data_IF_797314416464
#
_entry.id   IF_797314416464
#
_cell.length_a   1.000
_cell.length_b   1.000
_cell.length_c   1.000
_cell.angle_alpha   90.00
_cell.angle_beta   90.00
_cell.angle_gamma   90.00
#
_symmetry.space_group_name_H-M   'P 1'
#
loop_
_entity.id
_entity.type
_entity.pdbx_description
1 polymer ?
#
# COMPACT_ATOMS: atom_id res chain seq x y z
N UNK A 1 23.10 -3.62 17.63
CA UNK A 1 22.45 -4.73 16.79
C UNK A 1 21.06 -5.47 17.46
N UNK A 2 20.48 -5.22 18.55
CA UNK A 2 19.58 -6.09 19.22
C UNK A 2 17.94 -5.53 19.18
N UNK A 3 17.90 -4.35 18.54
CA UNK A 3 16.80 -3.34 17.82
C UNK A 3 16.03 -4.31 16.81
N UNK A 4 16.51 -5.07 16.24
CA UNK A 4 16.12 -5.57 14.95
C UNK A 4 15.94 -6.88 15.18
N UNK A 5 16.04 -7.49 16.05
CA UNK A 5 15.59 -8.77 16.21
C UNK A 5 14.79 -10.01 16.53
N UNK A 6 13.89 -9.54 15.69
CA UNK A 6 12.81 -10.11 15.14
C UNK A 6 12.50 -10.83 13.93
N UNK A 7 11.44 -10.84 13.63
CA UNK A 7 10.95 -12.22 12.52
C UNK A 7 11.82 -10.95 10.96
N UNK A 8 12.59 -12.28 10.58
CA UNK A 8 12.85 -11.79 9.15
C UNK A 8 11.89 -12.00 8.05
N UNK A 9 11.69 -10.61 7.06
CA UNK A 9 10.91 -11.31 5.91
C UNK A 9 11.51 -11.55 4.69
N UNK A 10 11.11 -11.67 4.00
CA UNK A 10 12.01 -12.23 2.42
C UNK A 10 13.23 -12.46 2.65
N UNK A 11 13.89 -13.25 3.58
CA UNK A 11 15.27 -13.43 3.99
C UNK A 11 15.92 -11.82 4.13
N UNK A 12 15.82 -10.91 4.34
CA UNK A 12 16.30 -9.85 3.92
C UNK A 12 15.86 -8.48 4.52
N UNK A 13 14.52 -8.40 5.59
CA UNK A 13 14.17 -7.34 6.17
C UNK A 13 13.65 -7.82 7.43
N UNK A 14 14.59 -7.17 8.39
CA UNK A 14 14.83 -7.73 9.91
C UNK A 14 13.74 -6.75 10.48
N UNK A 15 13.21 -7.00 10.95
CA UNK A 15 11.89 -6.15 11.89
C UNK A 15 12.16 -6.42 13.44
N UNK A 16 11.79 -5.38 14.00
CA UNK A 16 12.02 -4.92 15.49
C UNK A 16 11.20 -6.29 16.04
N UNK A 17 11.42 -6.37 17.31
CA UNK A 17 11.15 -6.86 18.12
C UNK A 17 9.41 -6.53 18.51
N UNK A 18 8.50 -7.54 18.13
CA UNK A 18 7.09 -6.75 18.28
C UNK A 18 6.62 -6.03 19.52
N UNK A 19 6.45 -5.27 20.23
CA UNK A 19 6.10 -4.98 21.72
C UNK A 19 4.90 -6.19 22.16
N UNK A 20 5.13 -5.97 23.80
CA UNK A 20 4.59 -7.73 24.25
C UNK A 20 3.18 -7.18 23.78
N UNK A 21 2.66 -5.94 23.71
CA UNK A 21 0.62 -5.84 23.79
C UNK A 21 0.41 -5.22 22.72
N UNK A 22 1.11 -5.82 21.08
CA UNK A 22 1.07 -5.45 20.10
C UNK A 22 0.42 -5.80 18.97
N UNK A 23 -1.29 -6.51 18.84
CA UNK A 23 -1.52 -7.08 17.81
C UNK A 23 -1.25 -6.49 16.67
N UNK A 24 0.07 -7.14 15.82
CA UNK A 24 0.32 -6.68 14.48
C UNK A 24 0.27 -5.35 13.88
N UNK A 25 1.82 -4.97 13.90
CA UNK A 25 1.79 -3.24 13.26
C UNK A 25 1.05 -3.65 11.75
N UNK A 26 0.37 -2.59 11.27
CA UNK A 26 0.18 -2.60 9.90
C UNK A 26 0.91 -1.66 9.18
N UNK A 27 2.01 -1.11 10.07
CA UNK A 27 3.25 -0.02 9.72
C UNK A 27 4.14 -0.11 10.34
N UNK A 28 5.68 -0.43 9.90
CA UNK A 28 6.74 -0.53 11.27
C UNK A 28 7.91 0.12 10.48
N UNK A 29 8.96 -0.05 11.07
CA UNK A 29 10.45 0.05 10.40
C UNK A 29 10.78 -1.46 10.56
N UNK A 30 11.70 -1.73 9.21
CA UNK A 30 13.06 -2.70 9.50
C UNK A 30 14.11 -2.50 9.01
N UNK A 31 14.99 -3.31 9.17
CA UNK A 31 16.49 -3.14 9.07
C UNK A 31 16.59 -4.04 7.23
N UNK A 32 17.03 -3.32 6.63
CA UNK A 32 17.32 -3.86 5.37
C UNK A 32 18.81 -4.84 5.12
N UNK A 33 18.66 -5.54 5.18
CA UNK A 33 20.21 -6.43 5.45
C UNK A 33 21.15 -6.24 4.29
N UNK A 34 20.66 -5.65 3.14
CA UNK A 34 21.31 -6.10 1.76
C UNK A 34 22.12 -4.74 1.66
N UNK A 35 21.44 -3.53 1.94
CA UNK A 35 21.90 -1.84 2.05
C UNK A 35 22.07 -1.61 3.16
N UNK A 36 22.29 -2.21 4.70
CA UNK A 36 22.54 -1.42 5.44
C UNK A 36 21.95 -0.58 6.35
N UNK A 37 20.09 -0.14 5.23
CA UNK A 37 19.60 1.17 5.91
C UNK A 37 18.13 0.39 6.68
N UNK A 38 17.56 1.28 6.98
CA UNK A 38 15.86 1.33 7.87
C UNK A 38 15.04 1.80 6.74
N UNK A 39 14.32 1.20 6.33
CA UNK A 39 12.89 1.02 5.52
C UNK A 39 11.89 0.90 6.12
N UNK A 40 10.93 1.43 5.84
CA UNK A 40 9.35 1.02 6.04
C UNK A 40 8.98 0.65 5.56
N UNK A 41 8.16 -0.21 6.24
CA UNK A 41 7.28 -1.16 5.87
C UNK A 41 6.01 -1.55 5.88
N UNK A 42 4.47 -1.61 5.32
CA UNK A 42 3.48 -1.57 5.62
C UNK A 42 2.98 -2.84 5.10
N UNK A 43 1.78 -3.43 5.85
CA UNK A 43 1.19 -4.72 5.95
C UNK A 43 -0.02 -4.70 5.06
N UNK A 44 -0.02 -5.18 4.42
CA UNK A 44 -1.70 -5.23 4.01
C UNK A 44 -2.41 -6.88 4.13
N UNK A 45 -3.17 -7.23 4.98
CA UNK A 45 -3.57 -8.32 4.99
C UNK A 45 -4.47 -8.84 4.01
N UNK A 46 -4.51 -10.09 3.56
CA UNK A 46 -4.73 -10.42 2.64
C UNK A 46 -6.26 -11.54 2.75
N UNK A 47 -7.62 -10.68 2.01
CA UNK A 47 -8.83 -11.48 2.13
C UNK A 47 -8.62 -13.22 2.11
N UNK A 48 -8.91 -13.51 3.54
CA UNK A 48 -9.41 -15.11 3.95
C UNK A 48 -10.47 -15.68 2.75
N UNK A 49 -10.03 -16.78 1.94
CA UNK A 49 -11.28 -17.25 1.52
C UNK A 49 -11.92 -17.98 2.05
N UNK A 50 -13.60 -17.69 1.70
CA UNK A 50 -14.68 -18.23 1.99
C UNK A 50 -15.23 -19.05 0.73
N UNK A 51 -15.10 -20.49 0.72
CA UNK A 51 -15.48 -21.30 -0.47
C UNK A 51 -16.92 -21.14 0.31
N UNK A 52 -17.61 -20.52 -0.92
CA UNK A 52 -19.06 -20.65 -0.56
C UNK A 52 -19.55 -21.69 -0.49
N UNK A 53 -20.42 -22.57 0.59
CA UNK A 53 -21.48 -23.33 0.82
C UNK A 53 -22.33 -22.93 -0.53
N UNK A 54 -22.35 -24.16 -1.23
CA UNK A 54 -23.33 -24.28 -2.46
C UNK A 54 -24.32 -25.00 -1.94
N UNK A 55 -25.62 -24.23 -1.41
CA UNK A 55 -27.02 -24.64 -1.23
C UNK A 55 -27.28 -25.56 -2.24
N UNK A 56 -27.51 -26.57 -2.10
CA UNK A 56 -28.36 -27.42 -3.66
C UNK A 56 -29.98 -27.11 -3.62
N UNK A 57 -30.51 -27.05 -4.36
CA UNK A 57 -32.14 -26.61 -4.87
C UNK A 57 -32.70 -27.52 -3.91
N UNK A 58 -32.21 -28.46 -3.60
CA UNK A 58 -32.99 -29.66 -2.70
C UNK A 58 -32.98 -30.11 -1.31
N UNK A 59 -32.61 -28.87 -0.89
CA UNK A 59 -33.05 -28.49 1.16
C UNK A 59 -31.90 -29.42 1.62
N UNK A 60 -31.50 -30.09 1.65
CA UNK A 60 -30.43 -31.59 2.52
C UNK A 60 -28.96 -30.87 2.60
N UNK A 61 -29.37 -30.36 3.89
CA UNK A 61 -27.85 -29.98 4.77
C UNK A 61 -27.51 -30.96 5.19
N UNK A 62 -26.63 -31.84 4.23
CA UNK A 62 -26.09 -33.02 4.49
C UNK A 62 -24.72 -32.46 5.08
N UNK A 63 -24.77 -32.49 6.43
CA UNK A 63 -23.81 -32.20 7.15
C UNK A 63 -21.95 -33.73 7.26
N UNK A 64 -21.24 -32.70 6.63
CA UNK A 64 -19.58 -33.32 6.91
C UNK A 64 -19.02 -32.22 7.63
N UNK A 65 -18.71 -32.23 8.90
CA UNK A 65 -18.12 -31.58 9.34
C UNK A 65 -16.71 -31.62 8.89
N UNK A 66 -16.11 -30.88 8.08
CA UNK A 66 -15.21 -30.44 7.73
C UNK A 66 -14.43 -29.07 8.36
N UNK A 67 -14.44 -28.23 9.62
CA UNK A 67 -14.18 -26.95 10.00
C UNK A 67 -13.87 -26.03 8.64
N UNK A 68 -14.59 -25.31 8.65
CA UNK A 68 -13.71 -23.67 7.72
C UNK A 68 -12.23 -23.62 7.89
N UNK A 69 -11.57 -24.44 7.06
CA UNK A 69 -9.93 -23.95 6.86
C UNK A 69 -9.97 -22.61 6.17
N UNK A 70 -10.30 -21.59 7.15
CA UNK A 70 -9.80 -19.77 6.55
C UNK A 70 -8.03 -20.23 6.26
N UNK A 71 -8.13 -20.36 5.17
CA UNK A 71 -6.32 -20.42 4.86
C UNK A 71 -6.30 -19.39 3.97
N UNK A 72 -5.61 -18.26 4.58
CA UNK A 72 -5.39 -16.91 4.22
C UNK A 72 -5.11 -17.28 2.48
N UNK A 73 -5.30 -16.50 1.57
CA UNK A 73 -5.24 -16.34 -0.23
C UNK A 73 -3.75 -16.60 -0.16
N UNK A 74 -3.19 -17.68 -0.64
CA UNK A 74 -1.64 -18.02 -0.83
C UNK A 74 -1.21 -16.90 -2.29
N UNK A 75 -0.22 -17.25 -2.72
CA UNK A 75 0.68 -16.29 -3.77
C UNK A 75 -0.13 -16.65 -5.19
N UNK A 76 -0.48 -17.59 -4.78
CA UNK A 76 -1.07 -18.06 -6.76
C UNK A 76 -2.58 -17.59 -6.62
N UNK A 77 -3.19 -17.26 -5.44
CA UNK A 77 -4.65 -16.19 -6.02
C UNK A 77 -4.73 -15.37 -7.00
N UNK A 78 -5.59 -15.25 -7.74
CA UNK A 78 -5.09 -14.04 -9.36
C UNK A 78 -5.89 -12.69 -8.54
N UNK A 79 -5.99 -12.66 -7.62
CA UNK A 79 -6.52 -11.72 -6.76
C UNK A 79 -5.10 -10.88 -6.32
N UNK A 80 -4.77 -11.90 -5.40
CA UNK A 80 -3.57 -11.58 -4.77
C UNK A 80 -2.56 -11.22 -5.85
N UNK A 81 -2.12 -11.88 -7.45
CA UNK A 81 -1.07 -11.62 -8.11
C UNK A 81 -1.44 -10.23 -8.91
N UNK A 82 -2.62 -10.02 -9.10
CA UNK A 82 -3.03 -8.75 -9.87
C UNK A 82 -2.71 -7.63 -8.47
N UNK A 83 -2.98 -7.91 -7.41
CA UNK A 83 -2.37 -6.66 -6.03
C UNK A 83 -1.18 -6.67 -6.29
N UNK A 84 -0.34 -7.91 -6.55
CA UNK A 84 1.32 -7.29 -6.53
C UNK A 84 1.86 -7.48 -7.90
N UNK A 85 1.10 -7.35 -8.86
CA UNK A 85 1.62 -6.64 -9.75
C UNK A 85 1.62 -5.66 -10.09
N UNK A 86 0.18 -4.81 -9.32
CA UNK A 86 -0.30 -3.60 -9.06
C UNK A 86 0.57 -2.12 -8.76
N UNK A 87 0.97 -3.22 -7.32
CA UNK A 87 1.94 -1.84 -6.41
C UNK A 87 3.38 -2.40 -7.27
N UNK A 88 3.58 -3.19 -7.67
CA UNK A 88 4.85 -3.50 -8.06
C UNK A 88 5.53 -2.62 -9.51
N UNK A 89 4.00 -2.24 -10.49
CA UNK A 89 4.07 -1.40 -11.40
C UNK A 89 3.62 0.27 -10.80
N UNK A 90 3.02 0.42 -9.83
CA UNK A 90 3.22 1.49 -8.88
C UNK A 90 4.69 1.96 -8.42
N UNK A 91 5.21 1.06 -8.17
CA UNK A 91 6.87 1.13 -7.55
C UNK A 91 7.67 1.51 -8.54
N UNK A 92 7.41 1.28 -9.72
CA UNK A 92 8.36 2.18 -10.93
C UNK A 92 8.22 3.16 -11.35
N UNK A 93 7.02 4.00 -10.95
CA UNK A 93 6.80 5.70 -10.75
C UNK A 93 8.23 5.83 -10.72
N UNK A 94 8.65 7.08 -11.81
CA UNK A 94 10.57 7.99 -11.42
C UNK A 94 10.51 8.67 -9.97
N UNK A 95 11.65 8.44 -9.66
CA UNK A 95 11.99 9.32 -8.15
C UNK A 95 11.46 10.53 -8.34
N UNK A 96 11.07 11.20 -7.22
CA UNK A 96 10.50 13.18 -7.05
C UNK A 96 10.49 13.12 -5.22
N UNK A 97 11.17 14.41 -5.74
CA UNK A 97 11.16 15.16 -4.32
C UNK A 97 9.73 15.03 -3.15
N UNK A 98 8.51 15.06 -4.23
CA UNK A 98 7.33 15.06 -3.39
C UNK A 98 6.66 13.74 -3.09
N UNK A 99 7.33 12.67 -3.70
CA UNK A 99 7.14 10.99 -3.60
C UNK A 99 7.89 10.58 -2.40
N UNK A 100 7.11 9.30 -2.26
CA UNK A 100 7.75 8.13 -0.89
C UNK A 100 8.28 7.13 -2.17
N UNK A 101 9.35 6.76 -1.93
CA UNK A 101 9.98 5.70 -3.02
C UNK A 101 9.67 4.32 -2.43
N UNK A 102 9.24 3.80 -3.20
CA UNK A 102 8.95 2.18 -2.96
C UNK A 102 10.47 1.20 -3.84
N UNK A 103 10.62 0.55 -2.61
CA UNK A 103 12.29 -0.29 -2.76
C UNK A 103 11.47 -2.08 -3.03
N UNK A 104 10.80 -2.51 -2.81
CA UNK A 104 10.47 -3.55 -3.14
C UNK A 104 8.81 -4.04 -2.27
N UNK A 105 8.31 -4.74 -3.06
CA UNK A 105 6.54 -5.10 -2.83
C UNK A 105 6.70 -6.79 -2.82
N UNK A 106 6.26 -7.52 -1.96
CA UNK A 106 6.23 -9.17 -2.08
C UNK A 106 5.19 -9.72 -0.98
N UNK A 107 4.53 -10.87 -1.31
CA UNK A 107 3.80 -11.43 -0.35
C UNK A 107 4.15 -12.77 0.19
N UNK A 108 4.07 -12.34 1.79
CA UNK A 108 4.45 -13.73 2.93
C UNK A 108 3.44 -13.87 3.84
N UNK A 109 3.12 -14.71 4.55
CA UNK A 109 2.67 -14.63 5.32
C UNK A 109 1.24 -14.85 5.47
N UNK A 110 0.66 -14.54 4.56
CA UNK A 110 -1.14 -14.23 4.05
C UNK A 110 -0.98 -12.57 4.36
N UNK A 111 -0.40 -12.14 4.01
CA UNK A 111 -0.22 -10.47 3.80
C UNK A 111 0.71 -10.03 2.60
N UNK A 112 0.40 -8.89 2.08
CA UNK A 112 1.34 -8.10 0.99
C UNK A 112 2.04 -6.94 1.73
N UNK A 113 3.40 -6.84 1.33
CA UNK A 113 4.33 -6.49 2.49
C UNK A 113 4.69 -5.36 1.10
N UNK A 114 4.99 -3.71 1.75
CA UNK A 114 5.22 -2.71 0.52
C UNK A 114 5.85 -2.40 1.55
N UNK A 115 7.83 -2.44 1.06
CA UNK A 115 8.89 -1.65 1.24
C UNK A 115 9.03 -0.72 1.20
N UNK A 116 8.97 0.42 1.75
CA UNK A 116 9.51 2.18 0.96
C UNK A 116 10.74 3.05 2.00
N UNK A 117 11.01 3.77 1.60
CA UNK A 117 12.01 4.96 2.19
C UNK A 117 11.42 5.00 3.63
N UNK A 118 12.48 4.93 4.74
CA UNK A 118 11.98 5.71 5.55
C UNK A 118 11.91 7.10 6.29
N UNK A 119 10.99 8.08 5.36
CA UNK A 119 11.06 9.25 5.59
C UNK A 119 11.79 10.06 6.70
N UNK A 120 12.46 10.47 6.97
CA UNK A 120 12.45 11.41 8.01
C UNK A 120 11.31 12.69 8.42
N UNK A 121 9.93 12.16 8.93
CA UNK A 121 9.15 13.13 9.30
C UNK A 121 7.70 12.08 9.80
N UNK A 122 6.45 12.74 10.09
CA UNK A 122 5.24 12.59 11.06
C UNK A 122 4.47 12.26 9.50
N UNK A 123 3.72 11.92 9.72
CA UNK A 123 2.54 11.43 9.21
C UNK A 123 1.23 12.65 9.66
N UNK A 124 0.75 13.51 8.17
CA UNK A 124 0.03 14.59 9.20
C UNK A 124 -1.39 14.44 9.98
N UNK A 125 -1.78 13.38 9.84
CA UNK A 125 -2.40 12.38 10.72
C UNK A 125 -2.41 12.95 12.25
N UNK A 126 -1.15 12.53 12.45
CA UNK A 126 -0.85 12.72 13.66
C UNK A 126 -0.26 13.98 14.47
N UNK A 127 -0.09 14.86 13.17
CA UNK A 127 0.18 16.82 13.66
C UNK A 127 -1.28 16.91 13.89
N UNK A 128 -2.39 16.69 12.83
CA UNK A 128 -3.55 17.27 13.29
C UNK A 128 -4.40 16.86 14.26
N UNK A 129 -3.62 15.63 15.51
CA UNK A 129 -4.16 14.90 16.56
C UNK A 129 -3.73 16.41 17.70
N UNK A 130 -2.89 17.03 17.37
CA UNK A 130 -2.23 17.49 18.43
C UNK A 130 -2.08 19.31 17.93
N UNK A 131 -2.54 19.72 16.24
CA UNK A 131 -3.14 21.02 16.33
C UNK A 131 -3.35 21.24 14.71
N UNK A 132 -4.20 22.28 14.42
CA UNK A 132 -4.83 22.90 13.64
C UNK A 132 -3.38 23.41 13.13
N UNK A 133 -3.64 23.59 11.46
CA UNK A 133 -2.41 24.11 10.52
C UNK A 133 -2.89 25.50 10.49
N UNK A 134 -2.17 26.42 10.32
CA UNK A 134 -2.48 28.05 10.00
C UNK A 134 -3.36 27.89 8.41
N UNK A 135 -3.62 28.66 8.49
CA UNK A 135 -4.60 28.68 6.17
C UNK A 135 -3.25 28.57 5.53
N UNK A 136 -2.13 29.66 5.91
CA UNK A 136 -0.67 29.29 5.37
C UNK A 136 -0.05 28.03 4.72
N UNK A 137 0.58 27.73 6.20
CA UNK A 137 0.92 25.76 6.25
C UNK A 137 0.09 24.67 5.32
N UNK A 138 -1.18 24.94 5.36
CA UNK A 138 -2.33 24.78 4.82
C UNK A 138 -2.24 23.96 3.73
N UNK A 139 -2.03 25.74 2.85
CA UNK A 139 -1.70 25.87 1.43
C UNK A 139 -0.36 25.17 0.91
N UNK A 140 0.67 25.63 1.83
CA UNK A 140 2.36 24.86 1.22
C UNK A 140 1.70 23.54 1.35
N UNK A 141 1.76 22.71 2.47
CA UNK A 141 1.34 21.49 2.12
C UNK A 141 0.79 20.94 0.74
N UNK A 142 -0.93 21.41 0.92
CA UNK A 142 -1.37 21.22 -0.19
C UNK A 142 -0.71 21.63 -1.81
N UNK A 143 0.23 22.91 -1.40
CA UNK A 143 1.21 22.97 -3.57
C UNK A 143 1.85 21.44 -3.40
N UNK A 144 2.77 21.04 -2.23
CA UNK A 144 3.84 20.04 -2.12
C UNK A 144 2.66 18.71 -2.52
N UNK A 145 1.71 18.85 -2.42
CA UNK A 145 0.71 17.83 -2.26
C UNK A 145 0.50 17.32 -3.81
N UNK A 146 0.23 18.31 -4.51
CA UNK A 146 -0.41 19.35 -5.88
C UNK A 146 0.89 19.05 -7.05
N UNK A 147 2.29 18.99 -6.51
CA UNK A 147 2.90 19.04 -7.08
C UNK A 147 3.59 17.10 -7.23
N UNK A 148 3.47 16.33 -6.12
CA UNK A 148 3.05 14.73 -6.51
C UNK A 148 2.73 14.09 -7.22
N UNK A 149 1.60 14.63 -7.26
CA UNK A 149 0.50 14.64 -8.08
C UNK A 149 0.54 15.01 -9.72
N UNK A 150 1.14 15.81 -9.76
CA UNK A 150 1.34 16.29 -11.25
C UNK A 150 2.40 15.58 -11.83
N UNK A 151 3.53 14.78 -11.06
CA UNK A 151 4.42 13.68 -11.51
C UNK A 151 3.61 12.73 -11.94
N UNK A 152 2.79 12.40 -10.73
CA UNK A 152 1.82 11.12 -10.99
C UNK A 152 1.21 11.03 -12.28
N UNK A 153 0.58 11.60 -12.63
CA UNK A 153 -0.58 12.27 -13.59
C UNK A 153 -0.16 12.19 -14.90
N UNK A 154 1.37 12.59 -14.96
CA UNK A 154 2.27 12.84 -16.08
C UNK A 154 2.76 11.19 -16.84
N UNK A 155 2.73 10.45 -15.78
CA UNK A 155 2.70 9.08 -15.89
C UNK A 155 1.41 7.65 -15.83
N UNK A 156 0.38 8.89 -16.20
CA UNK A 156 -1.13 8.04 -15.84
C UNK A 156 -1.47 7.85 -14.81
N UNK A 157 -0.70 7.31 -13.58
CA UNK A 157 -1.33 6.92 -12.63
C UNK A 157 -2.27 8.14 -12.02
N UNK A 158 -3.46 7.63 -11.00
CA UNK A 158 -3.98 8.31 -10.13
C UNK A 158 -3.79 7.89 -8.94
N UNK A 159 -3.16 8.80 -7.91
CA UNK A 159 -3.34 8.64 -6.50
C UNK A 159 -4.03 7.49 -5.82
N UNK A 160 -5.59 7.70 -5.36
CA UNK A 160 -6.44 7.52 -5.50
C UNK A 160 -6.45 6.91 -3.63
N UNK A 161 -5.21 6.91 -2.67
CA UNK A 161 -4.98 6.83 -1.78
C UNK A 161 -4.63 7.84 -1.07
N UNK A 162 -5.01 9.31 -1.06
CA UNK A 162 -4.94 10.60 -0.50
C UNK A 162 -5.53 10.63 0.62
N UNK A 163 -4.82 10.72 1.67
CA UNK A 163 -5.37 10.86 3.23
C UNK A 163 -4.15 11.30 3.90
N UNK A 164 -4.86 11.84 5.41
CA UNK A 164 -3.84 12.66 6.54
C UNK A 164 -2.36 11.96 6.80
N UNK A 165 -2.86 10.13 6.11
CA UNK A 165 -2.01 9.33 6.60
C UNK A 165 -0.71 9.28 5.74
N UNK A 166 -1.21 9.39 4.45
CA UNK A 166 -0.16 9.18 3.08
C UNK A 166 0.43 10.81 2.88
N UNK A 167 0.24 11.25 3.85
CA UNK A 167 0.79 13.04 3.68
C UNK A 167 2.06 13.08 4.96
N UNK A 168 3.12 12.45 4.46
CA UNK A 168 4.08 13.08 5.61
C UNK A 168 4.56 14.60 5.38
N UNK A 169 5.13 15.60 6.89
CA UNK A 169 5.35 16.32 6.73
C UNK A 169 6.81 16.16 7.12
N UNK A 170 8.01 16.46 6.60
CA UNK A 170 9.38 16.41 6.80
C UNK A 170 9.81 16.85 7.41
N UNK A 171 11.08 16.68 8.35
CA UNK A 171 11.57 17.40 9.42
C UNK A 171 12.54 18.66 8.68
N UNK A 172 12.51 18.93 7.44
CA UNK A 172 13.10 20.08 6.49
C UNK A 172 11.89 21.14 5.82
N UNK A 173 10.66 21.01 6.61
CA UNK A 173 9.49 21.78 6.35
C UNK A 173 8.31 21.06 4.92
N UNK A 174 9.24 19.89 4.37
CA UNK A 174 8.58 19.85 3.21
C UNK A 174 7.27 19.05 3.13
N UNK A 175 6.17 18.48 2.66
CA UNK A 175 5.32 17.63 2.84
C UNK A 175 5.94 16.67 1.65
N UNK A 176 5.58 15.42 1.61
CA UNK A 176 5.70 14.37 0.72
C UNK A 176 4.16 13.28 0.79
N UNK A 177 4.05 12.85 -0.82
CA UNK A 177 2.66 11.81 -0.41
C UNK A 177 3.62 10.46 -0.73
N UNK A 178 2.80 9.88 -0.19
CA UNK A 178 3.49 8.53 0.29
C UNK A 178 2.12 6.97 -0.21
N UNK A 179 2.49 5.98 -0.25
CA UNK A 179 1.10 5.01 -0.14
C UNK A 179 0.41 4.74 -1.77
N UNK A 180 1.01 5.25 -2.74
CA UNK A 180 0.75 4.96 -3.96
C UNK A 180 0.61 2.75 -4.22
N UNK A 181 1.75 2.45 -3.65
CA UNK A 181 1.56 1.11 -3.89
C UNK A 181 0.48 0.35 -3.27
N UNK A 182 0.66 1.05 -1.96
CA UNK A 182 -0.11 0.33 -1.25
C UNK A 182 -2.10 0.78 -1.60
N UNK A 183 -2.18 2.44 -1.99
CA UNK A 183 -3.59 1.99 -2.70
C UNK A 183 -3.94 1.14 -3.67
N UNK A 184 -2.86 1.41 -4.91
CA UNK A 184 -2.45 0.29 -5.87
C UNK A 184 -2.84 -1.18 -5.53
N UNK A 185 -2.58 -1.75 -4.55
CA UNK A 185 -2.84 -3.06 -3.94
C UNK A 185 -4.27 -3.33 -3.56
N UNK A 186 -4.45 -2.31 -2.67
CA UNK A 186 -5.66 -1.84 -1.92
C UNK A 186 -7.00 -2.04 -3.12
N UNK A 187 -6.69 -1.73 -4.01
CA UNK A 187 -7.91 -1.23 -5.64
C UNK A 187 -7.68 -2.73 -6.14
N UNK A 188 -6.23 -2.98 -6.40
CA UNK A 188 -6.58 -4.49 -7.07
C UNK A 188 -7.25 -5.89 -6.02
N UNK A 189 -6.81 -5.66 -5.22
CA UNK A 189 -7.95 -6.82 -3.94
C UNK A 189 -9.18 -6.52 -3.99
N UNK A 190 -9.55 -5.32 -4.26
CA UNK A 190 -11.32 -4.85 -4.20
C UNK A 190 -11.60 -5.40 -5.45
N UNK A 191 -10.66 -5.76 -6.70
CA UNK A 191 -11.24 -6.00 -7.99
C UNK A 191 -11.03 -4.88 -8.84
N UNK A 192 -10.93 -3.83 -8.96
CA UNK A 192 -10.58 -3.02 -9.72
C UNK A 192 -9.16 -3.14 -10.53
N UNK A 193 -8.59 -2.02 -11.74
CA UNK A 193 -7.30 -2.11 -12.19
C UNK A 193 -7.15 -0.98 -11.69
N UNK A 194 -5.73 -0.68 -11.03
CA UNK A 194 -5.27 0.33 -10.59
C UNK A 194 -4.00 0.95 -11.83
N UNK A 195 -3.68 -0.05 -13.25
CA UNK A 195 -2.27 0.23 -13.28
C UNK A 195 -3.23 1.26 -14.82
N UNK A 196 -1.94 1.91 -14.86
CA UNK A 196 -2.47 2.96 -16.01
C UNK A 196 -2.48 2.30 -17.64
N UNK A 197 -3.88 2.54 -18.23
CA UNK A 197 -3.65 1.52 -19.48
C UNK A 197 -2.44 2.28 -20.27
N UNK A 198 -2.34 1.62 -21.54
CA UNK A 198 -1.07 1.80 -22.35
C UNK A 198 -1.57 3.11 -23.20
N UNK A 199 -0.26 4.06 -23.17
CA UNK A 199 -0.46 5.51 -23.67
C UNK A 199 -1.62 6.67 -24.98
N UNK A 200 -2.26 5.15 -25.75
CA UNK A 200 -2.95 5.57 -26.54
C UNK A 200 -4.43 4.76 -26.30
N UNK A 201 -4.75 4.73 -25.39
CA UNK A 201 -6.26 3.51 -25.35
C UNK A 201 -7.38 4.84 -25.06
N UNK A 202 -7.06 6.10 -25.03
CA UNK A 202 -7.73 7.38 -24.40
C UNK A 202 -8.09 8.55 -25.24
N UNK A 203 -7.66 8.91 -26.32
CA UNK A 203 -8.30 9.47 -27.33
C UNK A 203 -9.20 9.45 -28.21
N UNK A 204 -10.76 8.84 -27.20
CA UNK A 204 -11.54 8.55 -27.95
C UNK A 204 -12.00 9.63 -28.92
N UNK A 205 -12.69 9.87 -29.70
CA UNK A 205 -13.46 10.72 -30.64
C UNK A 205 -14.39 11.76 -29.94
N UNK A 206 -14.42 13.10 -29.69
CA UNK A 206 -15.74 13.57 -29.23
C UNK A 206 -16.48 13.41 -30.22
N UNK A 207 -17.73 12.65 -29.96
CA UNK A 207 -19.03 12.42 -30.39
C UNK A 207 -19.34 12.74 -31.63
N UNK A 208 -19.45 13.08 -33.04
CA UNK A 208 -20.17 13.77 -33.75
C UNK A 208 -21.64 12.79 -33.85
N UNK A 209 -22.47 13.09 -33.05
CA UNK A 209 -23.81 12.52 -32.78
C UNK A 209 -24.34 13.78 -34.08
N UNK A 210 -25.64 13.08 -34.77
CA UNK A 210 -26.45 13.72 -35.93
C UNK A 210 -27.29 14.66 -35.27
#
# INVERSE_FOLDING_TARGET
>A
MDEFAGRVLAGRYRLPLPPADAYEFTETRAFDTYSGQQVHLRQIPLPEVVDAEVVDDDGHSGGALNGASRTARGGGDPAVRRALDAATAAAQVPDHPRLGQVFHVFAEAGSLWIVSELVAGRPLAALLTERNLSPHRAAEVANDVLTALRALHAHGWTHRNITTRTVLLCDDGRAMLTGLAAGAAEEALCGYDPVPGPPDAGAGEPGAGP
#
